data_IF_703648342427
#
_entry.id   IF_703648342427
#
_cell.length_a   1.000
_cell.length_b   1.000
_cell.length_c   1.000
_cell.angle_alpha   90.00
_cell.angle_beta   90.00
_cell.angle_gamma   90.00
#
_symmetry.space_group_name_H-M   'P 1'
#
loop_
_entity.id
_entity.type
_entity.pdbx_description
1 polymer ?
#
# COMPACT_ATOMS: atom_id res chain seq x y z
N UNK A 1 18.52 32.15 17.21
CA UNK A 1 17.33 31.52 16.17
C UNK A 1 16.28 30.40 17.24
N UNK A 2 15.05 30.94 17.34
CA UNK A 2 14.16 29.59 18.03
C UNK A 2 13.03 29.68 18.33
N UNK A 3 12.55 30.91 19.33
CA UNK A 3 11.60 30.54 20.09
C UNK A 3 10.26 30.68 19.71
N UNK A 4 10.52 32.02 18.54
CA UNK A 4 9.52 32.86 17.72
C UNK A 4 9.17 31.64 16.39
N UNK A 5 9.87 30.87 16.04
CA UNK A 5 9.92 30.05 14.97
C UNK A 5 9.07 28.68 15.54
N UNK A 6 9.60 28.72 16.47
CA UNK A 6 8.98 27.45 17.15
C UNK A 6 7.41 27.68 17.44
N UNK A 7 7.15 29.17 18.20
CA UNK A 7 5.81 29.21 18.24
C UNK A 7 4.93 29.42 17.10
N UNK A 8 5.74 29.93 16.12
CA UNK A 8 4.42 30.25 15.04
C UNK A 8 4.22 28.95 13.82
N UNK A 9 5.47 27.93 14.00
CA UNK A 9 5.21 26.29 13.85
C UNK A 9 3.71 25.77 14.38
N UNK A 10 4.40 25.64 15.72
CA UNK A 10 3.33 25.10 16.39
C UNK A 10 1.47 25.75 16.09
N UNK A 11 1.88 26.59 16.22
CA UNK A 11 0.42 27.59 15.91
C UNK A 11 -0.22 27.14 14.66
N UNK A 12 0.48 26.87 13.35
CA UNK A 12 0.78 26.94 11.85
C UNK A 12 -0.32 25.28 12.20
N UNK A 13 0.65 24.29 12.49
CA UNK A 13 0.69 22.99 12.73
C UNK A 13 -0.95 22.96 13.58
N UNK A 14 -1.25 23.55 14.45
CA UNK A 14 -3.03 23.34 14.92
C UNK A 14 -3.64 23.54 14.30
N UNK A 15 -3.21 24.97 13.48
CA UNK A 15 -4.14 25.80 12.66
C UNK A 15 -5.00 24.41 11.68
N UNK A 16 -4.08 24.06 10.75
CA UNK A 16 -3.87 22.74 9.98
C UNK A 16 -4.97 21.67 10.26
N UNK A 17 -4.32 21.07 11.91
CA UNK A 17 -5.10 20.08 12.02
C UNK A 17 -6.76 20.33 12.76
N UNK A 18 -6.87 21.72 12.89
CA UNK A 18 -7.79 21.89 13.47
C UNK A 18 -8.59 22.10 11.83
N UNK A 19 -8.27 22.53 11.00
CA UNK A 19 -8.84 22.67 9.57
C UNK A 19 -9.39 21.37 8.66
N UNK A 20 -8.39 19.99 8.88
CA UNK A 20 -8.38 19.03 8.01
C UNK A 20 -8.66 18.16 8.66
N UNK A 21 -8.60 17.93 10.07
CA UNK A 21 -8.84 16.72 10.98
C UNK A 21 -7.07 16.33 11.45
N UNK A 22 -7.04 15.64 12.92
CA UNK A 22 -6.15 15.29 13.38
C UNK A 22 -5.28 13.77 12.51
N UNK A 23 -3.38 14.42 12.22
CA UNK A 23 -3.16 14.02 12.16
C UNK A 23 -3.06 14.12 9.79
N UNK A 24 -3.61 14.98 9.95
CA UNK A 24 -3.16 15.96 8.71
C UNK A 24 -1.92 16.28 8.57
N UNK A 25 -0.92 16.97 9.29
CA UNK A 25 -0.31 16.98 9.52
C UNK A 25 1.22 16.66 10.68
N UNK A 26 1.99 16.09 10.23
CA UNK A 26 2.84 15.45 11.63
C UNK A 26 4.43 15.32 11.23
N UNK A 27 5.09 15.28 11.85
CA UNK A 27 6.67 15.00 11.43
C UNK A 27 6.60 13.40 11.04
N UNK A 28 7.54 13.56 9.97
CA UNK A 28 7.68 11.95 9.66
C UNK A 28 8.96 11.33 10.83
N UNK A 29 8.54 9.90 11.13
CA UNK A 29 8.36 8.85 11.89
C UNK A 29 8.12 9.27 13.67
N UNK A 30 7.77 10.80 13.61
CA UNK A 30 6.79 10.96 14.87
C UNK A 30 6.32 10.05 15.48
N UNK A 31 5.94 8.98 16.35
CA UNK A 31 5.04 7.96 17.29
C UNK A 31 6.00 6.46 17.04
N UNK A 32 6.89 6.82 16.28
CA UNK A 32 7.82 5.20 16.72
C UNK A 32 7.26 4.28 15.52
N UNK A 33 6.33 4.16 14.42
CA UNK A 33 6.26 3.42 12.97
C UNK A 33 6.87 3.81 12.40
N UNK A 34 8.11 3.09 12.11
CA UNK A 34 8.29 2.30 10.87
C UNK A 34 7.09 2.32 10.30
N UNK A 35 7.13 3.27 8.79
CA UNK A 35 5.27 3.19 8.61
C UNK A 35 5.48 1.59 7.49
N UNK A 36 4.39 0.87 8.53
CA UNK A 36 4.26 -0.52 8.65
C UNK A 36 3.33 -0.75 7.35
N UNK A 37 4.23 -0.73 6.38
CA UNK A 37 3.68 -0.85 5.05
C UNK A 37 2.89 -2.47 4.69
N UNK A 38 1.75 -2.39 5.37
CA UNK A 38 1.35 -4.11 4.81
C UNK A 38 1.62 -4.75 3.77
N UNK A 39 1.97 -5.72 3.64
CA UNK A 39 2.30 -6.92 2.79
C UNK A 39 1.55 -7.52 2.21
N UNK A 40 1.02 -7.79 1.28
CA UNK A 40 0.25 -9.19 0.84
C UNK A 40 1.07 -10.35 0.20
N UNK A 41 1.56 -11.33 0.25
CA UNK A 41 2.20 -12.47 -0.27
C UNK A 41 1.72 -12.32 -2.14
N UNK A 42 2.84 -12.78 -2.57
CA UNK A 42 2.23 -13.18 -4.34
C UNK A 42 1.80 -14.72 -4.41
N UNK A 43 2.00 -15.19 -3.24
CA UNK A 43 1.74 -16.93 -3.65
C UNK A 43 2.76 -17.57 -4.23
N UNK A 44 4.38 -16.58 -4.61
CA UNK A 44 5.59 -17.40 -5.17
C UNK A 44 6.12 -16.63 -4.46
N UNK A 45 6.79 -17.81 -3.57
CA UNK A 45 8.04 -17.46 -2.84
C UNK A 45 9.28 -16.66 -3.46
N UNK A 46 10.02 -17.28 -4.51
CA UNK A 46 10.69 -16.14 -5.27
C UNK A 46 10.75 -15.41 -5.54
N UNK A 47 9.32 -14.53 -5.93
CA UNK A 47 8.96 -13.33 -5.69
C UNK A 47 8.83 -12.79 -4.52
N UNK A 48 8.13 -13.51 -3.83
CA UNK A 48 8.33 -12.54 -2.53
C UNK A 48 9.80 -12.22 -2.08
N UNK A 49 10.60 -13.42 -2.00
CA UNK A 49 12.07 -12.68 -1.62
C UNK A 49 12.83 -12.05 -2.42
N UNK A 50 12.41 -11.76 -4.01
CA UNK A 50 13.14 -10.68 -4.71
C UNK A 50 12.46 -9.39 -4.79
N UNK A 51 11.11 -9.11 -3.86
CA UNK A 51 10.34 -7.92 -3.86
C UNK A 51 11.33 -7.21 -2.36
N UNK A 52 11.73 -8.17 -1.58
CA UNK A 52 12.57 -7.58 -0.20
C UNK A 52 11.83 -7.83 0.67
N UNK A 53 10.60 -7.20 0.70
CA UNK A 53 9.89 -7.32 1.64
C UNK A 53 8.63 -8.07 1.99
N UNK A 54 8.87 -8.88 0.87
CA UNK A 54 7.87 -10.46 1.29
C UNK A 54 6.81 -10.34 0.53
N UNK A 55 6.10 -9.28 -0.27
CA UNK A 55 5.21 -9.91 -1.75
C UNK A 55 5.05 -8.00 -1.92
N UNK A 56 3.63 -7.67 -2.54
CA UNK A 56 3.01 -6.45 -2.76
C UNK A 56 2.84 -5.70 -1.48
N UNK A 57 3.24 -4.21 -1.54
CA UNK A 57 3.04 -3.83 -0.70
C UNK A 57 1.25 -2.81 -0.71
N UNK A 58 1.13 -2.82 0.44
CA UNK A 58 -0.51 -2.53 0.56
C UNK A 58 -0.78 -0.94 0.70
N UNK A 59 -1.46 -0.19 -0.07
CA UNK A 59 -1.45 1.46 -0.19
C UNK A 59 -0.61 2.46 -1.18
N UNK A 60 -0.66 1.12 -2.56
CA UNK A 60 0.22 1.60 -3.39
C UNK A 60 -0.32 1.02 -4.62
N UNK A 61 0.16 1.27 -5.97
CA UNK A 61 -0.42 1.14 -6.87
C UNK A 61 0.83 -0.19 -7.21
N UNK A 62 0.62 -1.31 -8.19
CA UNK A 62 1.41 -2.29 -8.20
C UNK A 62 1.44 -2.60 -10.08
N UNK A 63 2.37 -2.69 -10.99
CA UNK A 63 2.29 -2.85 -12.69
C UNK A 63 2.43 -4.03 -12.57
N UNK A 64 2.05 -5.27 -13.17
CA UNK A 64 2.18 -5.99 -13.41
C UNK A 64 1.67 -6.47 -15.27
N UNK A 65 3.45 -6.10 -15.88
CA UNK A 65 3.22 -6.40 -17.17
C UNK A 65 4.23 -7.02 -17.75
N UNK A 66 3.62 -7.83 -19.61
CA UNK A 66 4.42 -8.61 -20.11
C UNK A 66 3.71 -9.38 -21.36
N UNK A 67 4.12 -10.23 -21.76
CA UNK A 67 3.90 -10.82 -23.24
C UNK A 67 2.81 -11.15 -23.04
N UNK A 68 1.49 -11.96 -23.91
CA UNK A 68 0.47 -12.04 -23.84
C UNK A 68 0.79 -13.97 -23.62
N UNK A 69 0.05 -14.55 -22.75
CA UNK A 69 0.16 -15.75 -21.96
C UNK A 69 1.84 -16.23 -21.08
N UNK A 70 2.67 -14.75 -20.87
CA UNK A 70 3.04 -14.59 -19.33
C UNK A 70 3.07 -14.76 -18.36
N UNK A 71 0.91 -15.12 -17.64
CA UNK A 71 0.94 -15.53 -16.34
C UNK A 71 0.07 -14.24 -15.67
N UNK A 72 0.38 -12.94 -16.09
CA UNK A 72 -0.05 -11.84 -15.48
C UNK A 72 -1.61 -11.99 -14.48
N UNK A 73 -2.53 -12.40 -15.62
CA UNK A 73 -3.91 -12.32 -14.56
C UNK A 73 -3.69 -13.56 -13.70
N UNK A 74 -2.87 -14.52 -13.71
CA UNK A 74 -2.42 -15.45 -12.93
C UNK A 74 -1.89 -15.20 -11.95
N UNK A 75 -0.96 -14.41 -11.84
CA UNK A 75 -0.22 -13.49 -10.74
C UNK A 75 -1.06 -12.91 -9.52
N UNK A 76 -1.86 -12.13 -10.59
CA UNK A 76 -2.82 -11.20 -9.74
C UNK A 76 -3.88 -11.96 -9.16
N UNK A 77 -4.54 -12.75 -9.68
CA UNK A 77 -5.47 -14.15 -8.85
C UNK A 77 -4.27 -14.87 -8.15
N UNK A 78 -3.27 -15.16 -7.36
CA UNK A 78 -2.41 -15.69 -6.86
C UNK A 78 -2.54 -14.15 -5.61
N UNK A 79 -2.47 -13.06 -5.82
CA UNK A 79 -2.13 -12.27 -4.80
C UNK A 79 -3.71 -11.94 -4.21
N UNK A 80 -4.41 -11.94 -5.37
CA UNK A 80 -6.13 -11.70 -4.50
C UNK A 80 -6.02 -13.46 -3.96
N UNK A 81 -6.00 -14.51 -4.05
CA UNK A 81 -6.34 -15.38 -3.20
C UNK A 81 -5.47 -15.60 -1.67
N UNK A 82 -4.10 -15.06 -1.72
CA UNK A 82 -3.38 -14.71 -0.59
C UNK A 82 -3.77 -13.49 -0.21
N UNK A 83 -4.32 -12.48 -0.64
CA UNK A 83 -5.08 -11.52 0.20
C UNK A 83 -6.66 -11.93 1.14
N UNK A 84 -7.14 -12.93 0.08
CA UNK A 84 -8.57 -13.43 0.86
C UNK A 84 -7.89 -14.50 2.28
N UNK A 85 -7.01 -15.67 2.00
CA UNK A 85 -6.34 -15.99 3.02
C UNK A 85 -6.06 -15.72 3.97
N UNK A 86 -5.54 -14.16 4.19
CA UNK A 86 -5.51 -12.81 5.30
C UNK A 86 -6.61 -12.43 5.62
N UNK A 87 -7.82 -12.98 5.28
CA UNK A 87 -9.32 -12.54 5.61
C UNK A 87 -9.33 -11.34 4.81
N UNK A 88 -9.12 -10.69 3.67
CA UNK A 88 -9.25 -9.51 3.15
C UNK A 88 -10.69 -9.90 2.58
N UNK A 89 -10.97 -8.91 1.71
CA UNK A 89 -11.86 -8.63 0.68
C UNK A 89 -11.34 -7.97 -0.75
N UNK A 90 -11.54 -8.84 -1.83
CA UNK A 90 -10.80 -8.34 -2.92
C UNK A 90 -11.99 -7.96 -4.15
N UNK A 91 -11.48 -7.68 -4.91
CA UNK A 91 -12.01 -6.96 -6.54
C UNK A 91 -11.47 -6.72 -7.40
N UNK A 92 -12.07 -7.44 -8.11
CA UNK A 92 -11.12 -8.27 -9.69
C UNK A 92 -12.20 -7.04 -10.55
N UNK A 93 -11.24 -6.58 -11.64
CA UNK A 93 -12.54 -5.76 -12.43
C UNK A 93 -11.58 -6.19 -13.82
N UNK A 94 -12.84 -6.81 -13.98
CA UNK A 94 -12.35 -7.69 -15.59
C UNK A 94 -12.69 -6.78 -16.90
N UNK A 95 -11.62 -6.00 -17.74
CA UNK A 95 -12.16 -4.91 -18.45
C UNK A 95 -11.81 -5.85 -20.00
N UNK A 96 -11.14 -7.23 -19.62
CA UNK A 96 -10.64 -8.32 -21.06
C UNK A 96 -11.94 -8.92 -21.40
N UNK A 97 -12.74 -9.12 -20.28
CA UNK A 97 -13.96 -10.33 -20.70
C UNK A 97 -13.13 -11.72 -20.94
N UNK A 98 -12.22 -11.82 -20.12
CA UNK A 98 -11.70 -13.05 -20.25
C UNK A 98 -11.22 -13.76 -19.18
N UNK A 99 -11.96 -13.48 -17.74
CA UNK A 99 -11.79 -14.32 -16.57
C UNK A 99 -12.64 -15.80 -16.67
N UNK A 100 -12.01 -16.58 -16.43
CA UNK A 100 -12.54 -18.20 -16.12
C UNK A 100 -12.93 -18.34 -14.91
N UNK A 101 -14.13 -17.93 -14.33
CA UNK A 101 -14.75 -18.13 -12.31
C UNK A 101 -14.60 -19.59 -12.27
N UNK A 102 -14.07 -21.03 -13.03
CA UNK A 102 -13.85 -22.16 -12.32
C UNK A 102 -12.95 -22.77 -12.67
#
# INVERSE_FOLDING_TARGET
MNEDKEKMLKLTTDQIESKFGKGSIMTLGEGGGDLNIGVIPTGALPLDAALGIGGVPRGRIIEIYGPESSGKTTLALQILAEAQALGGIVAFIDAEHALDPV
#
